data_IF_623558402156
#
_entry.id   IF_623558402156
#
_cell.length_a   1.000
_cell.length_b   1.000
_cell.length_c   1.000
_cell.angle_alpha   90.00
_cell.angle_beta   90.00
_cell.angle_gamma   90.00
#
_symmetry.space_group_name_H-M   'P 1'
#
loop_
_entity.id
_entity.type
_entity.pdbx_description
1 polymer ?
#
# COMPACT_ATOMS: atom_id res chain seq x y z
N UNK A 1 -9.75 -8.44 12.04
CA UNK A 1 -8.66 -7.31 12.30
C UNK A 1 -8.59 -6.07 11.55
N UNK A 2 -9.11 -4.99 12.23
CA UNK A 2 -8.34 -3.93 11.48
C UNK A 2 -7.14 -3.93 10.92
N UNK A 3 -6.97 -3.57 9.84
CA UNK A 3 -5.57 -3.38 9.11
C UNK A 3 -4.89 -2.08 9.50
N UNK A 4 -5.88 -1.13 9.68
CA UNK A 4 -5.19 0.64 9.40
C UNK A 4 -6.40 0.94 10.19
N UNK A 5 -5.40 1.18 11.34
CA UNK A 5 -5.76 2.10 12.63
C UNK A 5 -5.68 3.62 12.51
N UNK A 6 -6.91 4.31 12.86
CA UNK A 6 -6.22 5.87 12.54
C UNK A 6 -4.87 6.64 13.59
N UNK A 7 -4.68 5.72 14.16
CA UNK A 7 -3.76 6.05 14.97
C UNK A 7 -2.24 6.34 14.67
N UNK A 8 -2.44 4.81 13.57
CA UNK A 8 -1.21 4.81 12.76
C UNK A 8 -1.10 4.92 11.07
N UNK A 9 -1.95 5.47 10.82
CA UNK A 9 -2.41 5.68 8.97
C UNK A 9 -3.23 6.86 9.18
N UNK A 10 -2.51 7.15 8.17
CA UNK A 10 -3.44 8.40 7.44
C UNK A 10 -4.30 8.18 6.05
N UNK A 11 -5.56 7.98 5.75
CA UNK A 11 -6.56 8.20 5.12
C UNK A 11 -6.01 9.48 3.83
N UNK A 12 -5.60 9.40 2.90
CA UNK A 12 -4.83 10.29 2.00
C UNK A 12 -6.44 10.18 1.37
N UNK A 13 -6.52 11.59 0.57
CA UNK A 13 -7.95 11.78 -0.25
C UNK A 13 -6.58 12.61 -1.39
N UNK A 14 -6.92 12.00 -2.58
CA UNK A 14 -6.00 12.27 -3.73
C UNK A 14 -7.01 12.26 -4.96
N UNK A 15 -7.05 13.46 -5.96
CA UNK A 15 -7.47 13.09 -7.03
C UNK A 15 -7.79 12.66 -7.88
N UNK A 16 -5.99 11.91 -7.96
CA UNK A 16 -5.48 10.79 -9.02
C UNK A 16 -5.87 9.60 -8.62
N UNK A 17 -5.82 8.89 -7.37
CA UNK A 17 -6.69 7.44 -6.72
C UNK A 17 -7.56 7.54 -6.11
N UNK A 18 -8.59 6.63 -6.04
CA UNK A 18 -9.90 6.44 -4.96
C UNK A 18 -9.72 6.22 -3.92
N UNK A 19 -8.68 5.68 -3.48
CA UNK A 19 -7.91 5.73 -1.97
C UNK A 19 -6.42 5.46 -1.47
N UNK A 20 -6.19 6.03 -0.67
CA UNK A 20 -4.96 6.03 -0.15
C UNK A 20 -4.38 5.88 1.00
N UNK A 21 -4.02 5.13 1.68
CA UNK A 21 -3.25 5.06 2.96
C UNK A 21 -1.78 4.59 2.92
N UNK A 22 -1.46 5.26 4.02
CA UNK A 22 -0.38 5.61 4.60
C UNK A 22 0.01 5.83 5.57
N UNK A 23 0.87 4.82 6.38
CA UNK A 23 1.55 4.75 7.72
C UNK A 23 2.65 6.63 8.21
N UNK A 24 1.73 6.92 9.63
CA UNK A 24 2.21 8.41 10.07
C UNK A 24 3.97 8.73 10.18
N UNK A 25 4.58 7.33 10.37
CA UNK A 25 6.17 7.00 10.29
C UNK A 25 6.80 6.90 8.74
N UNK A 26 5.62 7.05 7.95
CA UNK A 26 6.65 7.51 6.46
C UNK A 26 6.31 5.95 5.85
N UNK A 27 6.31 4.51 6.15
CA UNK A 27 7.10 3.80 5.88
C UNK A 27 6.05 2.49 5.10
N UNK A 28 5.36 3.03 5.13
CA UNK A 28 4.18 2.41 4.28
C UNK A 28 3.30 3.23 3.78
N UNK A 29 2.79 2.62 1.64
CA UNK A 29 2.00 3.18 1.76
C UNK A 29 0.83 2.26 0.59
N UNK A 30 0.20 2.22 0.80
CA UNK A 30 -1.05 1.34 -0.09
C UNK A 30 -1.96 2.18 -1.51
N UNK A 31 -2.12 2.31 -2.25
CA UNK A 31 -2.81 3.04 -3.25
C UNK A 31 -3.41 1.70 -4.05
N UNK A 32 -4.85 2.44 -4.24
CA UNK A 32 -6.26 1.50 -4.77
C UNK A 32 -7.01 2.47 -5.74
N UNK A 33 -6.12 1.93 -7.53
CA UNK A 33 -6.34 2.46 -9.06
C UNK A 33 -7.73 1.33 -9.07
N UNK A 34 -8.94 1.66 -8.95
CA UNK A 34 -9.89 0.53 -9.81
C UNK A 34 -9.92 0.84 -11.19
N UNK A 35 -9.81 2.05 -11.91
CA UNK A 35 -10.19 2.24 -13.29
C UNK A 35 -8.17 1.85 -13.83
N UNK A 36 -7.35 1.57 -13.33
CA UNK A 36 -6.15 1.31 -13.56
C UNK A 36 -5.31 3.02 -13.28
N UNK A 37 -4.20 2.79 -12.61
CA UNK A 37 -3.63 4.46 -13.25
C UNK A 37 -2.81 4.64 -13.80
N UNK A 38 -3.33 6.13 -14.41
CA UNK A 38 -2.55 6.39 -15.47
C UNK A 38 -1.20 6.40 -15.74
N UNK A 39 -0.85 6.08 -17.03
CA UNK A 39 0.77 6.15 -17.64
C UNK A 39 1.55 4.37 -16.68
N UNK A 40 0.41 3.78 -16.43
CA UNK A 40 0.84 2.26 -16.65
C UNK A 40 0.25 1.27 -17.23
N UNK A 41 0.74 -0.24 -16.96
CA UNK A 41 0.34 -1.22 -17.67
C UNK A 41 -1.21 -1.61 -16.54
N UNK A 42 -2.50 -1.03 -16.69
CA UNK A 42 -3.24 -1.45 -15.76
C UNK A 42 -2.78 -1.61 -14.26
N UNK A 43 -2.04 -1.09 -13.91
CA UNK A 43 -1.26 -1.04 -12.11
C UNK A 43 -3.52 -0.86 -11.22
N UNK A 44 -3.65 -1.64 -10.50
CA UNK A 44 -4.65 -1.19 -9.91
C UNK A 44 -4.35 -1.25 -8.65
N UNK A 45 -3.11 -1.75 -7.74
CA UNK A 45 -2.66 -1.44 -6.88
C UNK A 45 -1.48 -1.36 -6.53
N UNK A 46 -1.19 -0.67 -5.32
CA UNK A 46 0.71 0.00 -5.20
C UNK A 46 0.55 -0.73 -3.95
N UNK A 47 1.78 -1.36 -3.14
CA UNK A 47 2.23 -0.98 -1.77
C UNK A 47 3.74 -0.60 -2.40
N UNK A 48 3.74 0.08 -1.81
CA UNK A 48 5.56 0.64 -1.04
C UNK A 48 5.87 0.68 0.08
N UNK A 49 6.95 0.40 0.35
CA UNK A 49 7.50 0.01 1.71
C UNK A 49 9.10 0.70 1.50
N UNK A 50 8.76 1.78 2.65
CA UNK A 50 10.16 2.90 2.10
C UNK A 50 10.98 1.84 3.15
N UNK A 51 12.66 2.08 2.83
CA UNK A 51 13.90 1.47 3.24
C UNK A 51 13.90 2.34 4.37
N UNK A 52 15.73 1.58 5.28
CA UNK A 52 15.66 2.41 6.26
C UNK A 52 17.38 2.18 5.12
N UNK A 53 18.45 3.13 6.63
CA UNK A 53 19.86 2.95 6.32
C UNK A 53 20.35 2.06 6.29
N UNK A 54 19.82 0.45 6.51
CA UNK A 54 20.45 -0.57 6.74
C UNK A 54 19.51 -1.55 5.81
N UNK A 55 18.21 -1.27 5.14
CA UNK A 55 17.26 -2.08 4.33
C UNK A 55 17.12 -1.44 3.53
N UNK A 56 16.79 -2.03 1.88
CA UNK A 56 16.52 -1.16 0.99
C UNK A 56 15.01 -1.71 0.80
N UNK A 57 13.98 -0.53 0.51
CA UNK A 57 12.91 0.05 0.24
C UNK A 57 12.18 -0.67 -0.73
N UNK A 58 11.33 -1.35 -1.17
CA UNK A 58 10.53 -2.16 -2.32
C UNK A 58 9.17 -1.46 -2.42
N UNK A 59 8.83 -2.05 -3.69
CA UNK A 59 7.21 -1.83 -4.15
C UNK A 59 6.66 -3.10 -4.87
N UNK A 60 5.58 -3.51 -4.50
CA UNK A 60 4.61 -4.56 -5.40
C UNK A 60 3.47 -3.25 -5.85
N UNK A 61 2.66 -4.18 -7.38
CA UNK A 61 2.32 -3.60 -7.93
C UNK A 61 1.28 -5.12 -8.57
N UNK A 62 -0.27 -4.97 -8.60
CA UNK A 62 -1.23 -5.52 -9.00
C UNK A 62 -1.72 -5.36 -10.06
N UNK A 63 -2.48 -5.53 -10.81
CA UNK A 63 -3.51 -4.87 -11.57
C UNK A 63 -4.78 -5.17 -11.16
N UNK A 64 -5.80 -4.31 -11.66
CA UNK A 64 -7.17 -3.72 -11.68
C UNK A 64 -8.22 -5.04 -11.21
N UNK A 65 -7.16 -6.31 -12.26
CA UNK A 65 -8.14 -7.92 -11.86
C UNK A 65 -8.07 -8.83 -10.32
N UNK A 66 -6.83 -7.93 -9.85
CA UNK A 66 -6.29 -8.65 -8.60
C UNK A 66 -7.09 -8.72 -7.88
N UNK A 67 -7.78 -9.72 -7.02
CA UNK A 67 -8.77 -10.05 -6.24
C UNK A 67 -8.44 -8.97 -4.49
N UNK A 68 -9.20 -8.08 -3.85
CA UNK A 68 -8.54 -7.77 -3.21
C UNK A 68 -8.25 -8.10 -2.03
N UNK A 69 -9.08 -9.63 -1.74
CA UNK A 69 -8.32 -10.13 -0.38
C UNK A 69 -6.90 -10.72 -0.59
N UNK A 70 -6.71 -10.50 -1.94
CA UNK A 70 -5.14 -11.27 -2.57
C UNK A 70 -4.43 -9.94 -1.83
N UNK A 71 -4.65 -8.96 -2.25
CA UNK A 71 -4.03 -7.49 -1.63
C UNK A 71 -3.84 -7.61 -0.10
N UNK A 72 -5.08 -7.86 0.50
CA UNK A 72 -4.94 -7.56 1.94
C UNK A 72 -4.25 -8.62 2.10
N UNK A 73 -4.02 -9.58 1.94
CA UNK A 73 -3.21 -10.54 2.49
C UNK A 73 -1.95 -10.33 2.67
N UNK A 74 -1.45 -9.35 1.14
CA UNK A 74 -0.27 -9.60 0.60
C UNK A 74 0.28 -7.72 2.08
N UNK A 75 -0.87 -6.76 2.16
CA UNK A 75 -0.84 -5.49 2.98
C UNK A 75 -0.80 -6.62 4.64
N UNK A 76 -1.40 -7.17 5.11
CA UNK A 76 -0.80 -7.93 6.22
C UNK A 76 0.36 -8.32 6.55
N UNK A 77 0.94 -9.23 5.76
CA UNK A 77 2.46 -9.59 5.56
C UNK A 77 3.46 -8.61 5.61
N UNK A 78 3.16 -7.44 4.89
CA UNK A 78 4.33 -6.27 4.61
C UNK A 78 3.64 -5.41 6.23
N UNK A 79 2.96 -5.45 6.87
CA UNK A 79 2.80 -4.72 8.04
C UNK A 79 3.31 -5.42 9.31
N UNK A 80 2.46 -7.09 9.33
CA UNK A 80 3.79 -7.74 10.44
C UNK A 80 5.53 -7.92 10.41
N UNK A 81 5.95 -7.96 8.99
CA UNK A 81 7.08 -7.59 9.07
C UNK A 81 8.13 -6.83 9.52
N UNK A 82 7.27 -5.67 8.98
CA UNK A 82 7.73 -4.23 9.03
C UNK A 82 8.03 -4.08 10.51
N UNK A 83 6.97 -4.21 11.89
CA UNK A 83 6.66 -4.19 12.92
C UNK A 83 7.65 -5.07 13.50
N UNK A 84 8.93 -5.74 13.15
CA UNK A 84 9.54 -6.65 13.94
C UNK A 84 10.75 -6.45 13.58
N UNK A 85 11.15 -4.70 13.40
CA UNK A 85 12.79 -4.55 12.99
C UNK A 85 13.42 -3.17 13.77
#
# INVERSE_FOLDING_TARGET
>A
MDLFSAEDFHLVVDDRADVHVSSKDGRFYLGWFPLGRPGTNGEGWKIAVTGTDKVRGYSLSFDTETPAEIVAAAVARVLETSRRV
#
